data_IF_339932262619
#
_entry.id   IF_339932262619
#
_cell.length_a   1.000
_cell.length_b   1.000
_cell.length_c   1.000
_cell.angle_alpha   90.00
_cell.angle_beta   90.00
_cell.angle_gamma   90.00
#
_symmetry.space_group_name_H-M   'P 1'
#
loop_
_entity.id
_entity.type
_entity.pdbx_description
1 polymer ?
#
# COMPACT_ATOMS: atom_id res chain seq x y z
N UNK A 1 8.66 -2.51 -22.59
CA UNK A 1 7.41 -2.57 -21.65
C UNK A 1 8.23 -1.93 -20.23
N UNK A 2 6.86 -1.57 -20.03
CA UNK A 2 7.01 -1.04 -18.59
C UNK A 2 6.50 -2.31 -17.47
N UNK A 3 7.73 -1.94 -16.34
CA UNK A 3 7.21 -3.13 -15.15
C UNK A 3 7.28 -2.50 -14.10
N UNK A 4 6.08 -1.73 -14.42
CA UNK A 4 5.47 -1.50 -12.78
C UNK A 4 4.58 -2.63 -11.94
N UNK A 5 5.10 -2.09 -10.46
CA UNK A 5 4.79 -2.86 -9.22
C UNK A 5 4.29 -2.34 -8.01
N UNK A 6 3.28 -2.45 -7.86
CA UNK A 6 2.51 -1.82 -6.06
C UNK A 6 3.14 -2.96 -4.79
N UNK A 7 3.96 -2.95 -4.39
CA UNK A 7 4.53 -3.89 -3.23
C UNK A 7 3.59 -3.24 -2.23
N UNK A 8 2.87 -4.11 -1.37
CA UNK A 8 2.18 -4.15 0.01
C UNK A 8 2.60 -5.22 1.08
N UNK A 9 2.78 -4.74 2.00
CA UNK A 9 3.28 -5.26 3.52
C UNK A 9 2.84 -4.86 4.63
N UNK A 10 2.32 -5.77 5.88
CA UNK A 10 2.17 -5.16 7.22
C UNK A 10 2.89 -6.00 8.06
N UNK A 11 3.58 -5.38 8.75
CA UNK A 11 4.58 -6.00 10.11
C UNK A 11 2.94 -6.73 10.75
N UNK A 12 3.84 -7.99 11.35
CA UNK A 12 3.03 -8.21 12.62
C UNK A 12 2.87 -7.78 13.75
N UNK A 13 3.32 -6.37 13.90
CA UNK A 13 3.08 -5.66 15.09
C UNK A 13 1.92 -4.85 14.79
N UNK A 14 1.39 -4.72 13.49
CA UNK A 14 0.10 -4.31 13.55
C UNK A 14 -0.30 -2.72 12.98
N UNK A 15 1.00 -2.54 13.40
CA UNK A 15 1.09 -0.64 13.32
C UNK A 15 0.05 -0.34 11.81
N UNK A 16 0.81 -0.32 10.78
CA UNK A 16 0.71 0.13 9.48
C UNK A 16 0.82 -0.80 8.48
N UNK A 17 0.11 -0.30 7.34
CA UNK A 17 0.28 -0.99 6.21
C UNK A 17 1.15 -0.19 5.25
N UNK A 18 2.56 -1.03 4.78
CA UNK A 18 3.58 -0.15 4.52
C UNK A 18 3.16 -0.27 2.73
N UNK A 19 3.81 0.48 1.39
CA UNK A 19 3.47 0.18 0.59
C UNK A 19 4.25 0.99 -0.35
N UNK A 20 4.65 0.55 -1.59
CA UNK A 20 5.73 1.25 -2.62
C UNK A 20 5.14 0.41 -4.36
N UNK A 21 5.65 1.74 -4.47
CA UNK A 21 5.34 1.72 -6.41
C UNK A 21 6.53 1.33 -7.11
N UNK A 22 7.31 0.21 -7.32
CA UNK A 22 8.74 0.09 -7.68
C UNK A 22 8.52 -0.21 -9.26
N UNK A 23 9.50 0.09 -10.08
CA UNK A 23 9.91 0.02 -11.47
C UNK A 23 10.98 -1.24 -11.54
N UNK A 24 10.81 -2.27 -12.50
CA UNK A 24 12.03 -3.51 -12.71
C UNK A 24 12.11 -3.40 -14.14
N UNK A 25 12.04 -2.21 -15.00
CA UNK A 25 12.22 -1.80 -16.37
C UNK A 25 13.69 -2.34 -16.65
N UNK A 26 14.28 -0.98 -15.90
CA UNK A 26 15.66 -0.84 -15.68
C UNK A 26 16.55 -1.18 -14.66
N UNK A 27 16.35 -2.21 -13.67
CA UNK A 27 16.65 -2.78 -12.71
C UNK A 27 15.58 -2.31 -11.02
N UNK A 28 15.72 -2.87 -10.36
CA UNK A 28 14.82 -2.38 -8.71
C UNK A 28 15.23 -0.82 -8.73
N UNK A 29 13.86 -0.31 -8.60
CA UNK A 29 13.44 1.14 -8.35
C UNK A 29 12.26 1.41 -7.47
N UNK A 30 12.81 2.42 -6.91
CA UNK A 30 11.47 2.79 -5.88
C UNK A 30 11.15 4.02 -6.40
N UNK A 31 9.90 3.98 -6.85
CA UNK A 31 9.03 5.40 -7.12
C UNK A 31 8.93 5.92 -6.74
N UNK A 32 7.80 5.16 -5.56
CA UNK A 32 7.34 6.17 -4.18
C UNK A 32 6.86 5.20 -2.62
N UNK A 33 7.32 5.76 -2.13
CA UNK A 33 6.56 4.07 -1.33
C UNK A 33 5.30 5.79 0.20
N UNK A 34 4.94 4.82 0.79
CA UNK A 34 3.66 5.51 1.37
C UNK A 34 3.19 4.24 2.47
N UNK A 35 3.18 4.98 3.97
CA UNK A 35 2.90 4.59 5.13
C UNK A 35 1.30 4.46 5.31
N UNK A 36 0.63 3.94 5.61
CA UNK A 36 -1.44 3.82 6.28
C UNK A 36 -1.31 3.42 7.96
N UNK A 37 -1.10 4.60 8.87
CA UNK A 37 -1.72 3.55 10.18
C UNK A 37 -2.68 3.26 9.56
N UNK A 38 -2.98 1.56 10.86
CA UNK A 38 -4.02 1.12 10.83
C UNK A 38 -4.97 1.83 11.88
N UNK A 39 -6.09 1.69 12.23
CA UNK A 39 -7.38 2.15 12.90
C UNK A 39 -6.61 1.63 14.04
N UNK A 40 -6.39 2.08 15.25
CA UNK A 40 -6.85 1.77 16.63
C UNK A 40 -7.70 0.32 17.18
N UNK A 41 -8.72 0.56 16.33
CA UNK A 41 -9.41 -0.93 16.92
C UNK A 41 -8.97 -1.97 16.14
N UNK A 42 -8.52 -1.83 14.85
CA UNK A 42 -7.55 -3.05 13.95
C UNK A 42 -7.08 -3.21 15.27
N UNK A 43 -6.04 -2.70 15.94
CA UNK A 43 -4.80 -3.52 16.19
C UNK A 43 -5.16 -4.36 17.54
N UNK A 44 -6.28 -4.21 18.42
CA UNK A 44 -6.55 -4.61 19.43
C UNK A 44 -7.65 -5.97 18.55
N UNK A 45 -8.36 -5.87 17.46
CA UNK A 45 -9.24 -6.47 16.80
C UNK A 45 -9.01 -8.20 17.02
N UNK A 46 -9.86 -9.45 17.22
CA UNK A 46 -9.72 -10.80 17.19
C UNK A 46 -10.73 -11.20 15.94
N UNK A 47 -11.59 -9.63 15.50
CA UNK A 47 -12.71 -10.55 14.40
C UNK A 47 -11.80 -10.52 12.56
N UNK A 48 -11.82 -11.78 12.46
CA UNK A 48 -11.48 -11.89 10.92
C UNK A 48 -12.39 -11.27 9.99
N UNK A 49 -13.32 -10.56 10.20
CA UNK A 49 -14.08 -9.68 9.33
C UNK A 49 -13.47 -8.04 9.05
N UNK A 50 -13.64 -7.54 10.77
CA UNK A 50 -12.91 -6.56 10.61
C UNK A 50 -10.96 -6.14 10.52
N UNK A 51 -10.47 -7.57 10.62
CA UNK A 51 -9.09 -7.57 10.45
C UNK A 51 -9.04 -8.02 8.22
N UNK A 52 -9.96 -8.15 7.83
CA UNK A 52 -9.93 -8.31 6.62
C UNK A 52 -10.34 -6.82 5.59
N UNK A 53 -11.42 -6.65 6.40
CA UNK A 53 -12.17 -5.20 6.12
C UNK A 53 -11.06 -3.95 6.03
N UNK A 54 -9.89 -3.62 7.41
CA UNK A 54 -9.00 -3.12 7.57
C UNK A 54 -7.83 -3.33 6.28
N UNK A 55 -7.53 -4.21 6.61
CA UNK A 55 -6.46 -4.68 5.42
C UNK A 55 -6.85 -4.74 3.78
N UNK A 56 -7.71 -4.82 3.41
CA UNK A 56 -8.16 -4.52 2.25
C UNK A 56 -8.66 -3.45 1.73
N UNK A 57 -8.90 -2.22 2.84
CA UNK A 57 -9.56 -0.70 2.56
C UNK A 57 -8.29 -0.39 2.42
N UNK A 58 -7.38 -0.50 3.42
CA UNK A 58 -5.97 0.32 3.37
C UNK A 58 -5.34 0.03 1.95
N UNK A 59 -5.13 -1.23 1.19
CA UNK A 59 -4.53 -1.97 0.49
C UNK A 59 -4.98 -1.04 -0.56
N UNK A 60 -6.31 -0.94 -1.20
CA UNK A 60 -6.79 -0.27 -2.13
C UNK A 60 -6.57 1.09 -1.93
N UNK A 61 -6.66 1.83 -0.84
CA UNK A 61 -6.83 3.01 -1.10
C UNK A 61 -4.76 3.55 -1.20
N UNK A 62 -3.67 3.02 -1.10
CA UNK A 62 -2.74 2.73 -1.35
C UNK A 62 -2.46 2.82 -2.93
N UNK A 63 -3.44 1.60 -3.92
CA UNK A 63 -2.60 2.04 -4.88
C UNK A 63 -3.67 2.63 -5.74
N UNK A 64 -5.30 3.39 -4.91
CA UNK A 64 -5.40 4.49 -5.57
C UNK A 64 -4.34 5.81 -5.72
N UNK A 65 -3.64 6.22 -4.49
CA UNK A 65 -2.68 6.78 -4.11
C UNK A 65 -1.72 7.11 -5.22
N UNK A 66 -1.75 5.71 -5.65
CA UNK A 66 -0.51 5.75 -6.53
C UNK A 66 -0.70 5.82 -8.27
N UNK A 67 -1.68 5.32 -8.60
CA UNK A 67 -2.24 5.53 -9.56
C UNK A 67 -2.45 6.77 -9.83
N UNK A 68 -3.34 7.58 -9.14
CA UNK A 68 -3.39 9.39 -8.97
C UNK A 68 -1.61 10.14 -9.19
N UNK A 69 -0.74 9.87 -8.20
CA UNK A 69 0.24 10.17 -8.35
C UNK A 69 1.10 10.28 -9.56
N UNK A 70 0.83 9.18 -10.39
CA UNK A 70 1.29 8.62 -11.69
C UNK A 70 0.85 9.30 -12.53
N UNK A 71 -1.10 9.42 -12.44
CA UNK A 71 -1.34 10.20 -13.62
C UNK A 71 -1.35 11.39 -13.78
N UNK A 72 -0.55 12.48 -12.66
CA UNK A 72 -0.34 13.54 -12.67
C UNK A 72 1.02 13.67 -12.90
N UNK A 73 1.64 13.16 -12.80
CA UNK A 73 3.03 13.41 -13.63
C UNK A 73 3.38 13.59 -15.11
N UNK A 74 2.18 12.70 -16.00
CA UNK A 74 1.89 12.86 -17.34
C UNK A 74 1.48 13.79 -17.76
N UNK A 75 1.15 15.07 -17.14
CA UNK A 75 0.03 15.86 -17.90
C UNK A 75 1.67 17.55 -17.25
#
# INVERSE_FOLDING_TARGET
MNNLFIGIMSGTSRDSLDACLVDFTDHFQIITAETLDFSASYKTSTEISEINNEITNRSVENSKKFTRKELFKRK
#
